data_IF_392582224681
#
_entry.id   IF_392582224681
#
_cell.length_a   1.000
_cell.length_b   1.000
_cell.length_c   1.000
_cell.angle_alpha   90.00
_cell.angle_beta   90.00
_cell.angle_gamma   90.00
#
_symmetry.space_group_name_H-M   'P 1'
#
loop_
_entity.id
_entity.type
_entity.pdbx_description
1 polymer ?
#
# COMPACT_ATOMS: atom_id res chain seq x y z
N UNK A 1 -73.24 3.26 56.60
CA UNK A 1 -73.64 1.60 56.05
C UNK A 1 -73.87 2.42 54.89
N UNK A 2 -73.39 1.15 53.76
CA UNK A 2 -73.09 -0.23 53.85
C UNK A 2 -72.02 -0.01 52.50
N UNK A 3 -70.74 -1.26 52.44
CA UNK A 3 -69.68 -1.41 51.75
C UNK A 3 -70.47 -2.63 50.49
N UNK A 4 -69.43 -2.29 49.33
CA UNK A 4 -69.48 -3.50 48.54
C UNK A 4 -68.77 -3.19 46.84
N UNK A 5 -67.88 -3.92 46.03
CA UNK A 5 -67.14 -4.68 46.02
C UNK A 5 -66.37 -4.79 44.67
N UNK A 6 -64.95 -5.64 44.97
CA UNK A 6 -64.61 -6.21 43.19
C UNK A 6 -63.52 -5.31 43.33
N UNK A 7 -61.76 -5.78 43.29
CA UNK A 7 -61.28 -7.27 42.85
C UNK A 7 -60.02 -6.83 42.14
N UNK A 8 -59.45 -7.17 42.42
CA UNK A 8 -57.60 -7.86 42.13
C UNK A 8 -57.18 -7.09 40.68
N UNK A 9 -56.13 -6.13 40.55
CA UNK A 9 -54.97 -7.17 39.66
C UNK A 9 -53.76 -6.76 39.98
N UNK A 10 -52.71 -7.43 40.17
CA UNK A 10 -51.35 -7.19 40.37
C UNK A 10 -50.80 -6.33 39.22
N UNK A 11 -50.19 -5.05 39.36
CA UNK A 11 -49.13 -4.97 38.01
C UNK A 11 -47.43 -5.02 38.93
N UNK A 12 -46.54 -6.15 38.84
CA UNK A 12 -45.57 -6.47 39.23
C UNK A 12 -44.74 -5.87 37.74
N UNK A 13 -44.36 -4.37 38.02
CA UNK A 13 -43.53 -4.28 36.56
C UNK A 13 -41.88 -4.22 37.07
N UNK A 14 -41.64 -5.60 36.31
CA UNK A 14 -40.34 -6.02 36.25
C UNK A 14 -39.80 -5.56 35.34
N UNK A 15 -38.61 -4.31 36.01
CA UNK A 15 -38.44 -3.63 34.89
C UNK A 15 -36.88 -4.57 34.34
N UNK A 16 -37.21 -5.54 33.10
CA UNK A 16 -36.01 -5.96 32.53
C UNK A 16 -35.18 -4.82 32.01
N UNK A 17 -34.28 -4.49 32.88
CA UNK A 17 -32.33 -4.23 32.28
C UNK A 17 -32.10 -5.17 31.11
N UNK A 18 -32.45 -5.18 29.96
CA UNK A 18 -31.60 -5.64 29.00
C UNK A 18 -30.15 -5.22 28.54
N UNK A 19 -29.22 -5.73 29.71
CA UNK A 19 -27.92 -5.56 29.85
C UNK A 19 -27.43 -5.87 27.89
N UNK A 20 -27.71 -5.10 27.14
CA UNK A 20 -26.68 -4.86 25.99
C UNK A 20 -25.29 -4.79 25.91
N UNK A 21 -24.90 -6.35 26.66
CA UNK A 21 -23.48 -6.27 27.01
C UNK A 21 -22.53 -5.89 25.28
N UNK A 22 -22.25 -4.99 25.59
CA UNK A 22 -21.13 -4.65 23.87
C UNK A 22 -20.67 -6.14 23.93
N UNK A 23 -21.02 -6.77 22.41
CA UNK A 23 -19.98 -8.08 22.39
C UNK A 23 -18.65 -7.98 22.32
N UNK A 24 -18.05 -7.66 23.78
CA UNK A 24 -16.72 -7.56 23.69
C UNK A 24 -15.49 -9.22 22.94
N UNK A 25 -15.85 -8.54 21.86
CA UNK A 25 -15.22 -9.30 20.66
C UNK A 25 -13.68 -9.32 21.37
N UNK A 26 -12.58 -10.83 21.32
CA UNK A 26 -11.95 -10.37 21.93
C UNK A 26 -10.55 -10.19 21.48
N UNK A 27 -9.97 -9.01 21.79
CA UNK A 27 -9.13 -8.27 21.03
C UNK A 27 -8.55 -8.72 20.20
N UNK A 28 -7.76 -8.75 19.07
CA UNK A 28 -7.12 -9.12 17.52
C UNK A 28 -5.94 -9.53 18.34
N UNK A 29 -4.96 -10.72 18.10
CA UNK A 29 -3.88 -10.92 18.47
C UNK A 29 -2.73 -10.80 17.52
N UNK A 30 -1.53 -10.30 17.97
CA UNK A 30 -0.47 -10.09 17.33
C UNK A 30 0.33 -10.56 16.43
N UNK A 31 -0.10 -10.54 14.63
CA UNK A 31 0.08 -11.74 13.97
C UNK A 31 1.67 -11.15 13.31
N UNK A 32 1.91 -10.26 13.36
CA UNK A 32 3.20 -9.91 12.68
C UNK A 32 3.73 -7.79 13.16
N UNK A 33 4.82 -8.09 12.87
CA UNK A 33 5.99 -6.42 13.60
C UNK A 33 6.85 -6.65 12.36
N UNK A 34 6.43 -5.24 11.60
CA UNK A 34 7.70 -5.24 10.46
C UNK A 34 8.45 -3.51 10.68
N UNK A 35 9.46 -3.07 9.93
CA UNK A 35 9.92 -1.88 10.17
C UNK A 35 9.67 -1.75 8.81
N UNK A 36 9.03 -0.38 8.30
CA UNK A 36 9.60 0.30 6.90
C UNK A 36 10.39 1.42 7.03
N UNK A 37 11.51 1.06 6.09
CA UNK A 37 12.07 2.20 5.85
C UNK A 37 11.91 2.47 4.76
N UNK A 38 12.96 4.23 4.32
CA UNK A 38 13.06 4.30 3.04
C UNK A 38 14.19 5.17 2.79
N UNK A 39 15.14 5.11 1.88
CA UNK A 39 16.37 4.90 1.09
C UNK A 39 16.83 5.51 2.55
N UNK A 40 17.19 4.14 3.43
CA UNK A 40 17.74 4.02 4.66
C UNK A 40 17.68 4.40 6.09
N UNK A 41 16.11 5.29 5.77
CA UNK A 41 15.66 5.77 6.73
C UNK A 41 15.14 5.57 7.40
N UNK A 42 14.57 4.92 8.54
CA UNK A 42 13.06 4.15 9.24
C UNK A 42 12.17 5.45 9.45
N UNK A 43 11.10 4.89 8.60
CA UNK A 43 9.45 6.15 8.97
C UNK A 43 8.71 5.15 10.00
N UNK A 44 8.65 4.20 10.00
CA UNK A 44 7.58 3.89 11.00
C UNK A 44 7.80 2.01 11.17
N UNK A 45 7.34 1.82 12.98
CA UNK A 45 6.86 0.27 12.66
C UNK A 45 5.71 0.11 13.06
N UNK A 46 5.40 -1.33 11.96
CA UNK A 46 3.64 -1.41 11.30
C UNK A 46 3.51 -2.89 12.42
N UNK A 47 2.08 -3.15 12.81
CA UNK A 47 1.93 -4.50 13.54
C UNK A 47 0.69 -4.57 12.79
N UNK A 48 0.55 -6.14 12.55
CA UNK A 48 -0.77 -6.72 11.96
C UNK A 48 -1.57 -7.50 12.90
N UNK A 49 -2.46 -7.10 13.51
CA UNK A 49 -3.08 -8.29 14.04
C UNK A 49 -4.89 -9.09 14.01
N UNK A 50 -5.00 -9.63 13.93
CA UNK A 50 -5.86 -10.79 13.37
C UNK A 50 -6.08 -11.59 14.74
N UNK A 51 -7.52 -12.11 14.84
CA UNK A 51 -8.31 -12.92 14.96
C UNK A 51 -7.80 -14.41 15.77
N UNK A 52 -7.70 -14.64 14.22
CA UNK A 52 -6.87 -16.25 14.08
C UNK A 52 -5.69 -15.71 13.65
N UNK A 53 -4.89 -16.23 14.17
CA UNK A 53 -3.01 -16.54 13.54
C UNK A 53 -2.34 -16.78 12.20
N UNK A 54 -2.09 -16.30 12.11
CA UNK A 54 -1.97 -17.30 9.91
C UNK A 54 -0.68 -16.42 9.85
N UNK A 55 0.41 -17.52 8.99
CA UNK A 55 1.48 -17.57 8.15
C UNK A 55 1.38 -17.22 6.66
N UNK A 56 0.41 -17.10 6.11
CA UNK A 56 -0.15 -17.04 5.03
C UNK A 56 -0.77 -16.15 4.62
N UNK A 57 -0.66 -15.28 3.76
CA UNK A 57 -1.07 -13.79 3.13
C UNK A 57 -2.59 -14.62 2.86
N UNK A 58 -2.98 -15.57 2.09
CA UNK A 58 -4.44 -15.81 1.62
C UNK A 58 -5.00 -16.28 2.58
N UNK A 59 -4.56 -16.23 3.97
CA UNK A 59 -5.33 -16.70 4.91
C UNK A 59 -5.84 -15.58 6.05
N UNK A 60 -5.25 -14.36 6.11
CA UNK A 60 -5.29 -13.11 6.20
C UNK A 60 -6.17 -12.42 5.74
N UNK A 61 -6.40 -12.50 4.47
CA UNK A 61 -6.90 -11.64 3.66
C UNK A 61 -8.57 -12.43 3.24
N UNK A 62 -8.71 -13.69 3.52
CA UNK A 62 -9.95 -13.85 3.35
C UNK A 62 -10.58 -13.91 4.36
N UNK A 63 -9.99 -14.13 5.49
CA UNK A 63 -10.48 -14.05 6.75
C UNK A 63 -11.93 -13.27 7.37
N UNK A 64 -12.82 -13.46 7.05
CA UNK A 64 -13.90 -12.60 7.89
C UNK A 64 -14.04 -12.02 9.44
N UNK A 65 -12.85 -12.20 9.59
CA UNK A 65 -12.73 -11.64 11.49
C UNK A 65 -12.51 -10.00 11.51
N UNK A 66 -12.53 -9.75 12.87
CA UNK A 66 -11.99 -8.61 13.40
C UNK A 66 -10.18 -8.37 13.07
N UNK A 67 -9.86 -7.68 12.80
CA UNK A 67 -8.34 -7.43 12.12
C UNK A 67 -7.77 -5.92 12.35
N UNK A 68 -6.79 -5.54 12.59
CA UNK A 68 -5.82 -4.19 13.35
C UNK A 68 -4.87 -3.97 12.69
N UNK A 69 -4.83 -3.17 11.68
CA UNK A 69 -3.43 -2.17 10.58
C UNK A 69 -3.20 -1.66 12.18
N UNK A 70 -1.38 -1.41 12.50
CA UNK A 70 -1.25 -0.74 13.37
C UNK A 70 -0.05 0.03 13.02
N UNK A 71 0.59 1.54 12.66
CA UNK A 71 1.00 2.29 12.16
C UNK A 71 1.88 3.25 13.43
N UNK A 72 3.38 2.66 14.26
CA UNK A 72 4.13 3.46 15.30
C UNK A 72 5.00 4.34 14.01
N UNK A 73 4.61 5.30 14.40
CA UNK A 73 5.57 6.62 13.51
C UNK A 73 6.88 6.80 14.99
N UNK A 74 7.89 6.12 13.47
CA UNK A 74 9.35 6.42 14.34
C UNK A 74 9.98 7.80 13.59
N UNK A 75 10.16 8.10 12.38
CA UNK A 75 10.18 9.47 11.85
C UNK A 75 10.01 10.52 12.75
N UNK A 76 10.78 11.61 12.95
CA UNK A 76 10.67 12.86 14.11
C UNK A 76 9.56 13.29 12.99
N UNK A 77 9.07 13.50 11.89
CA UNK A 77 8.33 13.68 10.69
C UNK A 77 7.93 12.73 9.88
N UNK A 78 6.54 12.13 9.21
CA UNK A 78 6.52 11.47 8.44
C UNK A 78 5.16 12.32 7.59
N UNK A 79 5.81 12.55 6.47
CA UNK A 79 5.01 13.68 5.57
C UNK A 79 3.52 13.19 5.56
N UNK A 80 2.59 13.64 5.37
CA UNK A 80 1.33 13.34 5.36
C UNK A 80 0.86 12.91 3.59
N UNK A 81 2.00 13.83 2.55
CA UNK A 81 1.62 13.51 0.95
C UNK A 81 2.08 12.16 1.30
N UNK A 82 3.11 11.47 1.68
CA UNK A 82 3.77 10.57 1.68
C UNK A 82 3.14 9.48 1.42
N UNK A 83 2.33 9.93 3.31
CA UNK A 83 2.01 8.66 3.74
C UNK A 83 0.70 8.17 3.06
N UNK A 84 -0.14 9.05 2.37
CA UNK A 84 -1.08 9.24 1.37
C UNK A 84 -0.71 8.71 0.27
N UNK A 85 0.16 8.85 -0.22
CA UNK A 85 0.95 8.62 -1.67
C UNK A 85 0.85 6.79 -1.34
N UNK A 86 1.81 6.17 -0.12
CA UNK A 86 1.87 4.95 -0.03
C UNK A 86 0.73 4.06 -0.22
N UNK A 87 -0.42 4.63 0.71
CA UNK A 87 -1.86 3.44 0.45
C UNK A 87 -2.09 3.69 -1.43
N UNK A 88 -2.41 5.03 -2.10
CA UNK A 88 -3.14 4.93 -3.34
C UNK A 88 -2.39 4.42 -4.21
N UNK A 89 -0.62 4.20 -4.43
CA UNK A 89 0.05 3.76 -5.47
C UNK A 89 0.06 2.24 -4.58
N UNK A 90 -0.45 1.50 -3.10
CA UNK A 90 -0.34 0.36 -2.74
C UNK A 90 -1.74 -0.37 -3.16
N UNK A 91 -2.64 0.09 -3.32
CA UNK A 91 -4.21 0.27 -3.81
C UNK A 91 -4.24 -0.03 -5.70
N UNK A 92 -3.82 1.01 -5.76
CA UNK A 92 -3.52 1.27 -7.38
C UNK A 92 -2.70 -0.53 -7.93
N UNK A 93 -1.53 -0.64 -7.43
CA UNK A 93 -0.90 -1.91 -7.76
C UNK A 93 -1.34 -3.01 -7.38
N UNK A 94 -1.93 -3.55 -6.63
CA UNK A 94 -3.01 -4.65 -5.69
C UNK A 94 -4.01 -4.80 -6.33
N UNK A 95 -4.50 -3.81 -6.63
CA UNK A 95 -6.17 -3.75 -7.11
C UNK A 95 -6.61 -4.13 -8.51
N UNK A 96 -7.95 -4.80 -8.63
CA UNK A 96 -8.07 -4.66 -10.28
C UNK A 96 -8.89 -3.08 -10.56
N UNK A 97 -8.75 -2.31 -11.59
CA UNK A 97 -9.69 -1.42 -11.85
C UNK A 97 -10.83 -0.92 -11.56
N UNK A 98 -11.70 -2.40 -11.66
CA UNK A 98 -13.08 -2.49 -11.29
C UNK A 98 -13.03 -2.49 -9.74
N UNK A 99 -12.09 -2.85 -8.58
CA UNK A 99 -12.17 -2.46 -7.54
C UNK A 99 -11.88 -1.21 -7.01
N UNK A 100 -10.99 -0.39 -7.85
CA UNK A 100 -10.50 0.90 -7.58
C UNK A 100 -12.31 1.82 -8.13
N UNK A 101 -12.41 1.52 -9.10
CA UNK A 101 -13.31 1.95 -9.08
C UNK A 101 -14.78 2.42 -8.41
N UNK A 102 -15.33 0.80 -7.56
CA UNK A 102 -15.91 0.67 -6.50
C UNK A 102 -15.78 1.14 -5.50
N UNK A 103 -14.45 1.63 -4.87
CA UNK A 103 -13.89 1.96 -3.73
C UNK A 103 -13.28 3.31 -4.20
N UNK A 104 -13.73 4.21 -5.28
CA UNK A 104 -13.04 6.01 -5.13
C UNK A 104 -13.40 6.50 -4.36
N UNK A 105 -14.66 6.23 -3.77
CA UNK A 105 -15.10 6.98 -2.85
C UNK A 105 -14.39 6.83 -1.46
N UNK A 106 -14.56 5.57 -0.98
CA UNK A 106 -13.82 5.37 0.16
C UNK A 106 -12.56 5.74 0.25
N UNK A 107 -11.82 5.99 -1.21
CA UNK A 107 -10.04 6.06 -0.66
C UNK A 107 -10.03 7.86 -0.61
N UNK A 108 -10.95 8.49 -1.59
CA UNK A 108 -11.05 9.96 -1.18
C UNK A 108 -11.70 10.23 0.19
N UNK A 109 -12.42 9.38 0.35
CA UNK A 109 -12.88 9.97 1.87
C UNK A 109 -11.51 9.40 3.18
N UNK A 110 -10.87 8.20 2.88
CA UNK A 110 -9.66 8.17 3.51
C UNK A 110 -8.40 8.93 3.19
N UNK A 111 -8.69 9.25 2.11
CA UNK A 111 -6.98 10.22 1.79
C UNK A 111 -7.62 11.74 2.59
N UNK A 112 -8.72 11.83 2.58
CA UNK A 112 -9.21 13.52 3.27
C UNK A 112 -9.19 13.22 4.74
N UNK A 113 -9.61 11.70 5.26
CA UNK A 113 -9.21 11.90 6.61
C UNK A 113 -8.02 11.93 7.36
N UNK A 114 -6.68 11.67 6.21
CA UNK A 114 -5.16 12.12 6.65
C UNK A 114 -4.55 13.24 6.52
N UNK A 115 -5.43 14.51 6.78
CA UNK A 115 -4.95 15.92 6.63
C UNK A 115 -4.39 16.17 7.89
N UNK A 116 -3.75 15.02 8.49
CA UNK A 116 -3.29 15.73 10.35
C UNK A 116 -1.56 15.18 9.98
N UNK A 117 -0.60 16.05 10.62
CA UNK A 117 0.32 15.54 10.86
C UNK A 117 0.73 14.46 11.42
N UNK A 118 1.73 13.92 11.16
CA UNK A 118 2.49 12.46 11.49
C UNK A 118 3.88 12.91 11.95
N UNK A 119 3.87 12.58 13.29
CA UNK A 119 5.07 12.96 14.26
C UNK A 119 5.69 11.53 14.96
N UNK A 120 6.82 12.16 15.14
CA UNK A 120 8.01 10.57 16.07
C UNK A 120 6.79 10.20 17.68
N UNK A 121 6.22 8.82 17.32
CA UNK A 121 5.61 8.17 18.32
C UNK A 121 4.13 8.15 17.92
N UNK A 122 3.50 9.02 17.06
CA UNK A 122 2.26 8.77 16.89
C UNK A 122 1.89 7.39 16.63
N UNK A 123 0.47 6.86 16.70
CA UNK A 123 0.01 5.57 16.57
C UNK A 123 -1.07 5.74 15.82
N UNK A 124 -1.03 5.07 14.42
CA UNK A 124 -2.11 5.04 13.65
C UNK A 124 -2.33 3.70 13.79
N UNK A 125 -4.16 3.78 13.27
CA UNK A 125 -5.00 2.06 13.62
C UNK A 125 -5.87 2.33 12.92
N UNK A 126 -5.92 1.32 11.68
CA UNK A 126 -6.98 0.83 11.06
C UNK A 126 -7.80 -0.37 11.40
N UNK A 127 -8.50 -0.36 12.23
CA UNK A 127 -9.47 -1.39 12.55
C UNK A 127 -10.20 -1.67 11.87
N UNK A 128 -11.07 -3.08 11.59
CA UNK A 128 -11.78 -3.74 10.63
C UNK A 128 -12.80 -4.54 11.99
N UNK A 129 -13.99 -4.09 12.31
CA UNK A 129 -14.96 -4.11 13.46
C UNK A 129 -15.99 -4.24 13.10
N UNK A 130 -16.68 -5.43 12.68
CA UNK A 130 -17.95 -5.83 12.33
C UNK A 130 -18.00 -5.36 10.80
N UNK A 131 -19.23 -4.56 10.85
CA UNK A 131 -19.37 -3.86 9.31
C UNK A 131 -18.62 -2.84 8.94
N UNK A 132 -17.61 -2.30 9.52
CA UNK A 132 -16.77 -1.02 9.22
C UNK A 132 -15.65 -1.13 8.94
N UNK A 133 -14.84 -0.01 9.07
CA UNK A 133 -13.51 0.42 8.91
C UNK A 133 -13.02 1.77 9.96
N UNK A 134 -12.78 1.31 11.16
CA UNK A 134 -12.17 2.83 11.72
C UNK A 134 -10.88 3.03 11.57
N UNK A 135 -10.78 4.40 11.55
CA UNK A 135 -9.22 5.39 11.29
C UNK A 135 -8.95 5.88 12.49
N UNK A 136 -8.14 5.95 13.30
CA UNK A 136 -7.71 6.59 14.36
C UNK A 136 -6.20 7.04 14.83
N UNK A 137 -5.88 8.28 15.12
CA UNK A 137 -4.98 8.77 15.35
C UNK A 137 -4.94 8.91 16.78
N UNK A 138 -4.17 8.32 17.58
CA UNK A 138 -3.51 8.23 19.18
C UNK A 138 -4.96 7.97 19.81
N UNK A 139 -5.87 7.14 19.50
CA UNK A 139 -6.65 6.62 20.16
C UNK A 139 -8.41 8.01 19.18
N UNK A 140 -7.76 9.15 19.60
CA UNK A 140 -8.51 10.00 18.29
C UNK A 140 -8.99 9.42 17.19
N UNK A 141 -10.83 9.46 16.72
CA UNK A 141 -11.03 8.68 15.60
C UNK A 141 -11.49 9.81 14.57
N UNK A 142 -10.35 9.68 13.54
CA UNK A 142 -10.84 10.74 12.48
C UNK A 142 -11.41 10.22 11.26
N UNK A 143 -11.86 9.14 11.05
CA UNK A 143 -13.34 8.67 10.38
C UNK A 143 -13.47 7.31 10.60
N UNK A 144 -14.63 7.26 10.00
CA UNK A 144 -14.88 5.49 9.41
C UNK A 144 -15.83 5.27 8.30
N UNK A 145 -15.24 4.12 7.34
CA UNK A 145 -15.81 3.64 6.02
C UNK A 145 -16.57 2.66 6.26
N UNK A 146 -18.04 2.75 6.05
CA UNK A 146 -18.92 1.51 6.07
C UNK A 146 -19.03 0.22 5.07
N UNK A 147 -17.65 -0.36 4.56
CA UNK A 147 -17.20 -1.40 4.01
C UNK A 147 -16.07 -1.87 4.28
N UNK A 148 -16.31 -3.15 4.80
CA UNK A 148 -14.77 -4.27 5.46
C UNK A 148 -14.22 -4.51 4.67
N UNK A 149 -14.79 -4.73 3.20
CA UNK A 149 -13.70 -5.36 1.82
C UNK A 149 -12.80 -4.16 1.80
N UNK A 150 -13.02 -2.68 1.96
CA UNK A 150 -11.97 -1.34 1.88
C UNK A 150 -10.72 -2.05 2.56
N UNK A 151 -11.03 -2.27 4.11
CA UNK A 151 -9.42 -2.44 4.80
C UNK A 151 -8.86 -3.86 4.22
N UNK A 152 -9.65 -4.94 3.38
CA UNK A 152 -8.77 -5.61 2.60
C UNK A 152 -7.91 -4.98 1.55
N UNK A 153 -8.68 -4.37 0.86
CA UNK A 153 -7.67 -3.83 0.08
C UNK A 153 -6.54 -2.91 0.44
N UNK A 154 -6.65 -1.91 1.76
CA UNK A 154 -5.30 -1.73 2.46
C UNK A 154 -4.60 -2.37 2.96
N UNK A 155 -4.85 -3.97 3.66
CA UNK A 155 -4.01 -4.93 3.69
C UNK A 155 -3.35 -5.18 2.90
N UNK A 156 -3.55 -5.47 1.73
CA UNK A 156 -3.03 -5.94 0.61
C UNK A 156 -1.71 -4.87 0.43
N UNK A 157 -1.45 -3.91 0.53
CA UNK A 157 -0.71 -3.09 0.94
C UNK A 157 0.74 -3.28 1.10
N UNK A 158 0.29 -4.91 2.70
CA UNK A 158 1.48 -5.08 3.38
C UNK A 158 1.57 -6.46 3.30
N UNK A 159 0.56 -7.39 3.01
CA UNK A 159 0.07 -8.56 2.54
C UNK A 159 0.01 -9.06 1.50
N UNK A 160 -0.51 -8.41 0.24
CA UNK A 160 -0.61 -8.74 -1.09
C UNK A 160 0.35 -9.26 -1.68
N UNK A 161 0.03 -9.52 -2.84
CA UNK A 161 1.52 -9.93 -4.68
C UNK A 161 2.11 -8.74 -4.13
N UNK A 162 2.00 -7.67 -3.95
CA UNK A 162 3.08 -6.90 -4.62
C UNK A 162 3.07 -5.44 -2.67
N UNK A 163 3.93 -6.15 -2.02
CA UNK A 163 3.55 -5.28 -0.38
C UNK A 163 4.63 -4.08 -0.69
N UNK A 164 5.03 -3.56 0.52
CA UNK A 164 6.12 -2.50 0.51
C UNK A 164 7.48 -2.88 0.99
N UNK A 165 7.92 -4.27 1.24
CA UNK A 165 9.19 -4.79 0.68
C UNK A 165 8.79 -6.59 1.08
N UNK A 166 9.85 -7.28 0.58
CA UNK A 166 9.82 -8.62 0.86
C UNK A 166 9.85 -8.76 2.48
N UNK A 167 10.95 -8.40 2.97
CA UNK A 167 10.92 -8.71 4.60
C UNK A 167 9.84 -8.12 5.47
N UNK A 168 9.27 -6.71 4.92
CA UNK A 168 7.79 -6.22 5.45
C UNK A 168 6.82 -7.06 5.72
N UNK A 169 6.38 -7.57 4.21
CA UNK A 169 5.51 -8.89 4.47
C UNK A 169 5.84 -10.31 4.96
N UNK A 170 7.02 -10.65 5.61
CA UNK A 170 7.31 -11.97 5.50
C UNK A 170 7.41 -11.43 7.38
N UNK A 171 7.62 -10.70 8.02
CA UNK A 171 7.69 -9.93 9.39
C UNK A 171 6.54 -10.01 9.75
N UNK A 172 5.37 -9.67 8.87
CA UNK A 172 3.85 -9.21 8.99
C UNK A 172 2.98 -11.00 9.10
N UNK A 173 3.52 -12.07 8.52
CA UNK A 173 3.04 -13.41 8.62
C UNK A 173 3.97 -14.48 9.54
N UNK A 174 3.94 -13.96 10.45
CA UNK A 174 4.62 -14.93 11.41
C UNK A 174 3.63 -15.47 12.03
N UNK A 175 2.67 -15.70 12.30
CA UNK A 175 1.39 -16.33 12.94
C UNK A 175 1.91 -16.16 14.72
N UNK A 176 2.41 -14.56 15.00
CA UNK A 176 2.49 -14.49 16.43
C UNK A 176 4.29 -14.67 17.03
N UNK A 177 4.98 -15.49 16.23
CA UNK A 177 6.19 -15.73 16.55
C UNK A 177 6.67 -14.42 16.00
N UNK A 178 6.90 -12.92 17.15
CA UNK A 178 7.26 -11.58 16.51
C UNK A 178 8.29 -11.75 17.37
N UNK A 179 9.55 -10.94 16.84
CA UNK A 179 10.90 -10.77 17.35
C UNK A 179 11.04 -9.87 18.94
N UNK A 180 11.34 -10.52 19.66
CA UNK A 180 11.07 -9.68 21.07
C UNK A 180 11.41 -8.47 20.79
N UNK A 181 12.83 -8.29 20.19
CA UNK A 181 13.23 -6.56 19.93
C UNK A 181 12.28 -5.73 19.10
N UNK A 182 11.79 -6.75 18.55
CA UNK A 182 10.44 -5.83 17.66
C UNK A 182 9.59 -5.58 17.83
N UNK A 183 9.11 -6.12 19.04
CA UNK A 183 7.82 -6.22 19.87
C UNK A 183 8.23 -4.65 20.97
N UNK A 184 9.01 -4.95 21.66
CA UNK A 184 9.45 -4.17 22.66
C UNK A 184 9.96 -2.82 22.15
N UNK A 185 10.37 -2.53 20.44
CA UNK A 185 10.10 -1.24 20.26
C UNK A 185 8.97 -0.59 19.88
N UNK A 186 8.08 -1.56 18.92
CA UNK A 186 6.67 -1.59 18.80
C UNK A 186 5.55 -1.06 19.60
N UNK A 187 5.70 -1.16 20.86
CA UNK A 187 5.12 -0.98 22.42
C UNK A 187 5.98 -0.02 22.88
N UNK A 188 6.90 0.24 22.62
CA UNK A 188 7.78 1.86 23.38
C UNK A 188 7.14 3.14 22.86
N UNK A 189 7.27 2.96 21.56
CA UNK A 189 6.44 3.99 20.47
C UNK A 189 5.48 4.17 21.18
N UNK A 190 5.11 5.32 21.80
CA UNK A 190 3.99 6.13 22.00
C UNK A 190 4.00 7.37 22.15
N UNK A 191 2.82 8.01 22.02
CA UNK A 191 2.32 9.42 21.95
C UNK A 191 3.05 10.14 22.97
N UNK A 192 3.25 11.57 23.78
CA UNK A 192 2.96 12.17 24.87
C UNK A 192 1.88 12.50 24.68
N UNK A 193 1.34 12.64 26.37
CA UNK A 193 -0.07 13.13 26.65
C UNK A 193 -0.69 14.59 25.77
N UNK A 194 0.49 15.38 25.75
CA UNK A 194 0.44 16.40 25.36
C UNK A 194 -0.07 16.63 24.03
N UNK A 195 0.64 15.47 22.78
CA UNK A 195 0.61 15.37 21.80
C UNK A 195 -1.14 14.31 21.63
N UNK A 196 -1.35 13.32 22.51
CA UNK A 196 -2.32 12.84 22.15
C UNK A 196 -4.01 14.33 22.43
N UNK A 197 -3.65 14.63 23.08
CA UNK A 197 -4.65 16.08 23.33
C UNK A 197 -4.20 17.13 22.13
N UNK A 198 -3.48 17.26 21.70
CA UNK A 198 -3.80 18.15 21.10
C UNK A 198 -4.21 17.81 18.98
N UNK A 199 -4.20 16.43 19.05
CA UNK A 199 -4.54 15.42 18.10
C UNK A 199 -6.31 15.81 18.33
N UNK A 200 -6.56 15.27 19.72
CA UNK A 200 -8.31 15.26 19.65
C UNK A 200 -8.64 16.53 19.42
N UNK A 201 -8.31 17.45 20.05
CA UNK A 201 -8.38 19.27 19.75
C UNK A 201 -8.48 19.31 18.08
N UNK A 202 -7.35 18.61 17.06
CA UNK A 202 -7.65 18.97 15.56
C UNK A 202 -8.29 17.98 15.17
N UNK A 203 -8.70 17.22 15.78
CA UNK A 203 -10.16 16.27 15.07
C UNK A 203 -11.26 17.12 15.39
N UNK A 204 -11.60 17.57 16.60
CA UNK A 204 -12.71 18.19 16.99
C UNK A 204 -12.59 19.37 16.12
N UNK A 205 -12.07 20.10 16.15
CA UNK A 205 -12.19 21.20 15.63
C UNK A 205 -12.45 20.97 14.20
N UNK A 206 -11.58 20.10 13.28
CA UNK A 206 -12.46 19.88 12.07
C UNK A 206 -13.19 19.15 11.84
N UNK A 207 -14.37 18.41 12.77
CA UNK A 207 -15.54 18.21 12.78
C UNK A 207 -16.53 19.63 12.71
N UNK A 208 -15.92 20.11 13.84
CA UNK A 208 -16.83 21.03 13.34
C UNK A 208 -16.85 22.49 12.06
N UNK A 209 -16.04 22.32 11.83
CA UNK A 209 -15.36 22.78 10.40
C UNK A 209 -16.48 22.23 9.32
N UNK A 210 -16.12 20.65 9.07
CA UNK A 210 -16.97 20.16 8.31
C UNK A 210 -18.82 20.65 8.55
N UNK A 211 -18.87 20.25 9.59
CA UNK A 211 -20.46 20.87 9.98
C UNK A 211 -21.12 21.84 9.54
N UNK A 212 -19.91 23.06 10.11
CA UNK A 212 -20.13 24.94 9.11
C UNK A 212 -20.00 24.99 8.14
N UNK A 213 -19.73 23.88 6.72
CA UNK A 213 -19.30 23.75 5.37
C UNK A 213 -20.97 23.20 4.59
N UNK A 214 -21.42 22.30 5.40
CA UNK A 214 -22.73 21.66 5.27
C UNK A 214 -24.01 22.74 5.66
N UNK A 215 -23.60 23.97 6.23
CA UNK A 215 -24.77 24.31 6.65
C UNK A 215 -25.12 25.71 5.80
N UNK A 216 -23.80 25.98 5.19
CA UNK A 216 -23.99 27.41 4.31
C UNK A 216 -23.90 26.61 2.36
N UNK A 217 -24.19 25.57 2.60
CA UNK A 217 -24.59 24.89 1.21
C UNK A 217 -25.83 24.54 1.13
N UNK A 218 -27.08 25.77 1.44
CA UNK A 218 -28.71 25.45 1.08
C UNK A 218 -28.61 25.41 -0.55
N UNK A 219 -29.36 25.22 -1.03
CA UNK A 219 -29.51 25.33 -2.81
C UNK A 219 -30.58 26.68 -2.99
N UNK A 220 -30.72 27.85 -3.22
CA UNK A 220 -31.71 28.57 -3.72
C UNK A 220 -31.74 27.96 -5.15
N UNK A 221 -31.87 27.16 -5.43
CA UNK A 221 -32.09 26.89 -7.07
C UNK A 221 -33.44 26.84 -7.26
N UNK A 222 -34.02 27.54 -7.85
CA UNK A 222 -35.58 28.13 -8.86
C UNK A 222 -36.00 27.08 -9.31
N UNK A 223 -36.64 26.40 -9.13
CA UNK A 223 -37.26 24.73 -10.56
C UNK A 223 -37.73 25.94 -12.11
N UNK A 224 -36.75 25.21 -12.83
CA UNK A 224 -37.42 25.77 -14.16
C UNK A 224 -37.13 24.34 -14.37
N UNK A 225 -38.76 23.89 -14.48
CA UNK A 225 -39.28 22.39 -15.40
C UNK A 225 -38.35 22.67 -17.27
N UNK A 226 -37.92 21.79 -17.71
CA UNK A 226 -37.98 21.47 -18.94
C UNK A 226 -38.00 19.77 -19.34
N UNK A 227 -38.83 19.33 -19.61
CA UNK A 227 -39.15 18.20 -20.08
C UNK A 227 -38.29 17.64 -21.29
N UNK A 228 -37.54 16.51 -21.45
CA UNK A 228 -36.86 15.44 -22.44
C UNK A 228 -37.00 14.33 -21.95
N UNK A 229 -38.43 13.90 -23.40
CA UNK A 229 -38.70 12.57 -23.12
C UNK A 229 -37.56 11.64 -23.64
N UNK A 230 -37.33 10.01 -23.31
CA UNK A 230 -36.30 9.48 -23.69
C UNK A 230 -36.58 8.41 -24.54
N UNK A 231 -35.55 8.78 -25.87
CA UNK A 231 -35.35 7.72 -27.08
C UNK A 231 -34.68 7.04 -27.25
N UNK A 232 -35.02 5.42 -26.67
CA UNK A 232 -34.12 3.59 -26.64
C UNK A 232 -33.94 3.57 -27.59
N UNK A 233 -32.95 3.54 -28.10
CA UNK A 233 -32.11 2.76 -28.83
C UNK A 233 -31.79 1.57 -29.09
N UNK A 234 -31.66 0.67 -29.21
CA UNK A 234 -31.93 -1.07 -29.35
C UNK A 234 -30.23 -1.20 -30.04
N UNK A 235 -29.61 -2.36 -29.39
CA UNK A 235 -27.75 -2.89 -29.11
C UNK A 235 -27.52 -3.21 -30.79
N UNK A 236 -26.61 -3.22 -31.49
CA UNK A 236 -26.02 -3.52 -32.35
C UNK A 236 -25.37 -4.46 -31.97
N UNK A 237 -25.34 -5.92 -32.18
CA UNK A 237 -24.49 -7.33 -31.91
C UNK A 237 -23.95 -7.60 -32.79
N UNK A 238 -22.49 -7.42 -31.76
CA UNK A 238 -21.24 -7.74 -32.64
C UNK A 238 -21.00 -9.31 -32.61
N UNK A 239 -20.37 -10.07 -33.65
CA UNK A 239 -20.14 -11.09 -33.72
C UNK A 239 -19.17 -11.98 -33.86
N UNK A 240 -18.46 -13.10 -33.08
CA UNK A 240 -18.30 -14.31 -32.39
C UNK A 240 -16.98 -13.94 -33.29
N UNK A 241 -15.90 -14.12 -32.75
CA UNK A 241 -14.10 -13.74 -33.03
C UNK A 241 -13.95 -15.73 -33.54
N UNK A 242 -12.74 -15.51 -34.48
CA UNK A 242 -12.31 -16.74 -35.21
C UNK A 242 -11.72 -17.12 -34.61
N UNK A 243 -12.22 -19.01 -35.12
CA UNK A 243 -11.17 -19.90 -34.57
C UNK A 243 -9.62 -20.06 -35.08
N UNK A 244 -8.59 -20.20 -34.10
CA UNK A 244 -7.05 -20.14 -34.43
C UNK A 244 -7.16 -21.64 -34.38
N UNK A 245 -6.89 -22.05 -36.00
CA UNK A 245 -6.27 -24.13 -35.70
C UNK A 245 -5.38 -24.27 -35.20
N UNK A 246 -5.43 -25.60 -34.91
CA UNK A 246 -4.13 -26.55 -34.09
C UNK A 246 -3.69 -27.24 -35.31
N UNK A 247 -2.45 -27.23 -35.26
CA UNK A 247 -1.80 -28.64 -35.74
C UNK A 247 -1.51 -29.75 -34.84
N UNK A 248 -2.84 -30.49 -35.16
CA UNK A 248 -1.78 -32.07 -34.16
C UNK A 248 -0.81 -32.37 -35.51
N UNK A 249 0.57 -32.69 -34.58
CA UNK A 249 1.59 -33.65 -35.34
C UNK A 249 2.13 -34.51 -34.30
N UNK A 250 1.77 -35.67 -34.51
CA UNK A 250 2.48 -36.82 -34.43
C UNK A 250 3.08 -37.40 -33.04
N UNK A 251 2.48 -38.23 -32.50
CA UNK A 251 3.24 -39.33 -31.61
C UNK A 251 3.68 -40.14 -32.69
N UNK A 252 5.50 -40.05 -31.78
CA UNK A 252 6.42 -40.90 -32.40
C UNK A 252 7.31 -41.65 -31.34
N UNK A 253 7.29 -42.46 -30.71
CA UNK A 253 8.33 -43.56 -30.63
C UNK A 253 9.31 -43.04 -28.91
N UNK A 254 8.95 -43.95 -28.17
CA UNK A 254 10.25 -43.99 -26.68
C UNK A 254 11.03 -45.11 -27.32
N UNK A 255 12.88 -44.90 -27.04
CA UNK A 255 13.50 -46.32 -27.10
C UNK A 255 15.04 -45.61 -27.03
N UNK A 256 15.24 -45.62 -25.49
CA UNK A 256 15.76 -46.04 -24.78
C UNK A 256 18.03 -45.82 -25.12
N UNK A 257 18.69 -45.12 -24.27
CA UNK A 257 19.56 -45.14 -23.91
C UNK A 257 21.04 -45.41 -25.26
N UNK A 258 22.13 -44.46 -24.45
CA UNK A 258 23.41 -44.58 -24.32
C UNK A 258 23.98 -43.75 -23.47
N UNK A 259 24.33 -43.67 -22.25
CA UNK A 259 25.99 -42.97 -21.77
C UNK A 259 26.82 -43.88 -22.20
N UNK A 260 28.06 -43.13 -22.44
CA UNK A 260 29.51 -43.34 -21.52
C UNK A 260 29.40 -41.88 -20.47
N UNK A 261 30.08 -42.39 -19.23
CA UNK A 261 30.56 -41.63 -18.32
C UNK A 261 32.14 -40.78 -18.62
N UNK A 262 32.41 -39.90 -17.54
CA UNK A 262 32.80 -38.57 -17.62
C UNK A 262 34.59 -39.18 -17.17
N UNK A 263 35.69 -38.94 -17.46
CA UNK A 263 36.78 -38.90 -17.12
C UNK A 263 37.18 -36.88 -16.90
N UNK A 264 38.38 -37.15 -15.46
CA UNK A 264 38.72 -35.07 -14.88
C UNK A 264 39.47 -34.97 -14.78
N UNK A 265 39.93 -33.82 -15.63
CA UNK A 265 40.90 -33.03 -14.99
C UNK A 265 41.54 -32.40 -13.85
N UNK A 266 42.30 -32.92 -13.01
CA UNK A 266 42.62 -32.55 -12.05
C UNK A 266 43.53 -30.96 -11.59
N UNK A 267 43.90 -30.55 -10.88
CA UNK A 267 44.46 -29.11 -11.20
C UNK A 267 45.82 -29.12 -10.91
N UNK A 268 46.95 -28.22 -11.31
CA UNK A 268 48.02 -28.05 -11.05
C UNK A 268 48.81 -26.86 -10.00
N UNK A 269 48.84 -27.34 -9.09
CA UNK A 269 49.84 -25.83 -8.06
C UNK A 269 50.71 -25.31 -8.29
N UNK A 270 50.75 -24.04 -8.35
CA UNK A 270 51.95 -23.39 -8.28
C UNK A 270 51.83 -22.34 -6.68
N UNK A 271 52.98 -22.47 -6.16
CA UNK A 271 52.73 -21.91 -4.67
C UNK A 271 53.78 -20.18 -4.89
N UNK A 272 53.68 -19.66 -4.05
CA UNK A 272 54.03 -18.17 -4.22
C UNK A 272 55.50 -17.08 -3.66
N UNK A 273 55.56 -16.14 -4.20
CA UNK A 273 56.66 -15.23 -3.88
C UNK A 273 57.65 -14.54 -4.80
N UNK A 274 57.92 -13.24 -4.93
CA UNK A 274 58.16 -12.40 -3.70
C UNK A 274 57.64 -11.17 -3.87
N UNK A 275 56.95 -10.27 -3.48
CA UNK A 275 57.35 -9.21 -3.49
C UNK A 275 58.44 -8.50 -3.42
N UNK A 276 58.61 -6.99 -3.91
CA UNK A 276 58.89 -6.00 -3.10
C UNK A 276 58.33 -4.59 -3.70
N UNK A 277 57.79 -3.57 -2.68
CA UNK A 277 58.25 -2.08 -2.83
C UNK A 277 57.50 -0.88 -3.50
N UNK A 278 57.05 -0.32 -2.32
CA UNK A 278 55.76 0.82 -2.33
C UNK A 278 57.01 2.02 -2.57
N UNK A 279 56.01 2.39 -3.35
CA UNK A 279 56.27 4.23 -4.14
C UNK A 279 55.22 4.31 -4.63
N UNK A 280 54.14 5.76 -4.82
CA UNK A 280 54.10 6.51 -4.00
C UNK A 280 52.76 7.49 -4.41
N UNK A 281 51.63 7.91 -3.68
CA UNK A 281 50.97 8.45 -3.95
C UNK A 281 50.81 9.86 -5.75
N UNK A 282 49.56 9.52 -6.41
CA UNK A 282 49.36 11.05 -6.47
C UNK A 282 47.94 11.18 -6.15
N UNK A 283 47.59 11.91 -5.73
CA UNK A 283 46.12 13.17 -4.31
C UNK A 283 45.54 13.07 -5.51
N UNK A 284 43.96 12.46 -6.07
CA UNK A 284 43.08 12.63 -6.54
C UNK A 284 42.07 13.20 -5.89
N UNK A 285 41.30 14.26 -6.23
CA UNK A 285 40.60 14.89 -5.38
C UNK A 285 39.34 14.87 -4.35
N UNK A 286 39.15 14.83 -3.31
CA UNK A 286 37.73 14.32 -2.88
C UNK A 286 36.63 14.75 -3.93
N UNK A 287 35.97 13.48 -4.03
CA UNK A 287 34.45 13.91 -4.72
C UNK A 287 33.59 13.81 -3.25
N UNK A 288 33.39 14.75 -2.41
CA UNK A 288 32.19 14.93 -1.50
C UNK A 288 31.14 14.03 -2.00
N UNK A 289 30.04 13.37 -1.66
CA UNK A 289 28.90 13.02 -2.18
C UNK A 289 28.21 14.02 -1.96
N UNK A 290 26.96 14.38 -2.76
CA UNK A 290 26.22 14.86 -2.67
C UNK A 290 25.01 15.44 -1.37
N UNK A 291 24.81 16.39 -1.01
CA UNK A 291 23.96 16.70 0.43
C UNK A 291 23.08 16.24 0.41
N UNK A 292 22.52 15.61 1.49
CA UNK A 292 21.18 15.03 1.60
C UNK A 292 19.95 16.25 1.54
N UNK A 293 20.36 17.23 1.52
CA UNK A 293 20.13 18.84 1.89
C UNK A 293 18.27 18.60 1.17
N UNK A 294 18.96 18.39 -0.33
CA UNK A 294 17.79 18.43 -1.70
C UNK A 294 16.34 17.72 -1.23
N UNK A 295 16.23 16.60 -0.70
CA UNK A 295 14.97 15.89 0.14
C UNK A 295 14.90 16.31 1.13
N UNK A 296 15.23 17.01 2.00
CA UNK A 296 14.61 17.96 3.11
C UNK A 296 14.11 19.64 2.58
N UNK A 297 15.02 19.97 1.51
CA UNK A 297 14.11 21.19 1.39
C UNK A 297 13.09 21.05 0.64
N UNK A 298 13.18 20.20 -0.49
CA UNK A 298 11.90 19.24 -0.90
C UNK A 298 10.45 19.67 0.19
N UNK A 299 10.92 18.46 1.15
CA UNK A 299 9.80 17.81 2.11
C UNK A 299 9.17 19.60 2.39
N UNK A 300 10.02 20.47 2.68
CA UNK A 300 9.57 21.53 3.57
C UNK A 300 9.00 22.62 2.55
N UNK A 301 9.08 23.15 1.53
CA UNK A 301 8.15 23.64 0.57
C UNK A 301 7.43 22.58 -0.09
N UNK A 302 6.80 21.08 0.21
CA UNK A 302 5.89 20.11 -0.15
C UNK A 302 4.19 20.62 0.83
N UNK A 303 4.46 20.72 1.92
CA UNK A 303 3.48 20.62 3.26
C UNK A 303 2.54 22.16 2.78
N UNK A 304 2.40 23.19 2.10
CA UNK A 304 1.84 24.36 1.95
C UNK A 304 1.26 24.41 0.47
N UNK A 305 1.42 23.32 -0.48
CA UNK A 305 0.26 23.59 -1.54
C UNK A 305 -0.57 22.52 -1.33
N UNK A 306 -1.12 21.51 -0.06
CA UNK A 306 -2.02 20.69 -0.54
C UNK A 306 -3.56 20.69 0.07
N UNK A 307 -3.78 21.72 0.42
CA UNK A 307 -4.87 22.01 1.07
C UNK A 307 -6.14 21.45 -0.02
N UNK A 308 -6.28 21.35 -1.12
CA UNK A 308 -7.36 20.69 -1.78
C UNK A 308 -7.48 19.61 -1.65
N UNK A 309 -8.79 19.29 -0.95
CA UNK A 309 -9.34 18.21 -1.11
C UNK A 309 -9.11 17.17 -2.35
N UNK A 310 -8.55 15.57 -1.87
CA UNK A 310 -8.74 14.68 -3.42
C UNK A 310 -10.25 14.58 -3.41
N UNK A 311 -10.57 14.02 -4.52
CA UNK A 311 -11.83 13.78 -5.08
C UNK A 311 -11.66 12.72 -5.24
N UNK A 312 -12.47 12.28 -5.35
CA UNK A 312 -12.90 10.43 -6.00
C UNK A 312 -12.30 10.41 -7.31
N UNK A 313 -12.83 11.18 -8.39
CA UNK A 313 -12.89 11.26 -10.02
C UNK A 313 -11.18 11.48 -9.93
N UNK A 314 -10.33 12.17 -9.72
CA UNK A 314 -9.11 12.99 -9.18
C UNK A 314 -8.19 11.54 -8.64
N UNK A 315 -8.33 11.21 -7.43
CA UNK A 315 -7.67 9.82 -7.22
C UNK A 315 -7.96 8.44 -8.03
N UNK A 316 -9.11 8.14 -8.55
CA UNK A 316 -9.38 7.26 -9.15
C UNK A 316 -8.29 7.89 -10.45
N UNK A 317 -8.62 8.47 -11.00
CA UNK A 317 -7.44 8.68 -12.47
C UNK A 317 -6.02 8.56 -11.94
N UNK A 318 -5.87 8.90 -10.87
CA UNK A 318 -4.26 8.62 -10.56
C UNK A 318 -3.60 7.21 -9.93
N UNK A 319 -4.90 6.59 -9.37
CA UNK A 319 -4.78 5.18 -9.57
C UNK A 319 -4.70 4.60 -10.72
N UNK A 320 -5.46 4.89 -11.62
CA UNK A 320 -5.79 3.96 -12.98
C UNK A 320 -4.32 4.38 -13.44
N UNK A 321 -3.82 6.22 -13.78
CA UNK A 321 -2.62 5.97 -14.48
C UNK A 321 -1.84 5.04 -14.21
N UNK A 322 -1.36 5.24 -12.24
CA UNK A 322 -0.49 3.74 -11.57
C UNK A 322 -0.20 2.60 -12.33
N UNK A 323 -1.35 2.42 -12.56
CA UNK A 323 -1.80 0.70 -12.71
C UNK A 323 -1.62 0.71 -14.24
N UNK A 324 -1.85 1.83 -15.26
CA UNK A 324 -1.33 2.08 -16.32
C UNK A 324 0.12 2.17 -16.90
N UNK A 325 1.32 2.59 -15.71
CA UNK A 325 2.63 3.03 -15.71
C UNK A 325 2.91 1.88 -15.74
N UNK A 326 2.73 0.76 -14.56
CA UNK A 326 2.92 -0.32 -14.16
C UNK A 326 2.95 -1.60 -15.08
N UNK A 327 1.79 -1.56 -15.72
CA UNK A 327 1.96 -2.16 -16.94
C UNK A 327 2.87 -1.96 -18.22
N UNK A 328 2.64 -0.54 -18.47
CA UNK A 328 3.78 -0.27 -20.04
C UNK A 328 5.12 -0.54 -19.23
N UNK A 329 5.79 -0.05 -17.98
CA UNK A 329 7.02 -0.65 -17.83
C UNK A 329 7.48 -2.38 -17.63
N UNK A 330 6.37 -2.91 -17.30
CA UNK A 330 6.02 -4.48 -17.20
C UNK A 330 6.14 -5.53 -18.63
N UNK A 331 5.70 -4.28 -19.71
CA UNK A 331 5.86 -4.48 -21.13
C UNK A 331 6.86 -4.74 -21.90
N UNK A 332 7.89 -3.86 -21.40
CA UNK A 332 9.40 -3.39 -21.59
C UNK A 332 10.53 -4.19 -20.90
N UNK A 333 9.73 -4.87 -19.91
CA UNK A 333 11.18 -5.58 -18.91
C UNK A 333 11.50 -7.00 -19.74
N UNK A 334 12.24 -7.22 -19.43
CA UNK A 334 12.67 -8.66 -19.91
C UNK A 334 13.57 -9.46 -18.49
N UNK A 335 13.42 -10.31 -18.49
CA UNK A 335 14.22 -11.38 -18.19
C UNK A 335 15.69 -11.69 -17.98
N UNK A 336 16.73 -11.36 -17.56
CA UNK A 336 18.34 -11.62 -17.60
C UNK A 336 18.16 -12.87 -18.23
N UNK A 337 18.57 -13.39 -19.00
CA UNK A 337 19.08 -15.22 -19.06
C UNK A 337 19.97 -16.09 -18.41
N UNK A 338 20.54 -15.07 -17.79
CA UNK A 338 21.88 -15.55 -17.02
C UNK A 338 20.79 -15.94 -15.59
N UNK A 339 20.14 -14.84 -15.36
CA UNK A 339 19.40 -15.15 -13.80
C UNK A 339 18.28 -16.04 -14.10
N UNK A 340 17.36 -16.18 -15.36
CA UNK A 340 16.27 -17.05 -15.36
C UNK A 340 17.30 -18.87 -15.82
N UNK A 341 18.29 -19.19 -16.50
CA UNK A 341 19.11 -20.11 -16.01
C UNK A 341 19.55 -20.81 -14.80
N UNK A 342 19.43 -19.79 -13.90
CA UNK A 342 20.36 -20.02 -12.31
C UNK A 342 18.56 -19.70 -11.09
N UNK A 343 18.00 -19.92 -11.87
CA UNK A 343 16.93 -19.77 -10.93
C UNK A 343 16.86 -18.56 -10.20
N UNK A 344 17.28 -17.22 -10.18
CA UNK A 344 17.64 -16.15 -9.77
C UNK A 344 16.03 -15.28 -9.80
N UNK A 345 15.61 -15.08 -8.62
CA UNK A 345 14.45 -14.55 -8.18
C UNK A 345 14.78 -13.22 -7.52
N UNK A 346 13.54 -12.08 -7.30
CA UNK A 346 13.86 -11.37 -6.66
C UNK A 346 12.96 -9.92 -7.09
N UNK A 347 12.71 -9.32 -5.80
CA UNK A 347 11.72 -7.89 -6.06
C UNK A 347 12.54 -6.94 -6.36
N UNK A 348 12.39 -6.04 -6.63
CA UNK A 348 13.52 -4.76 -7.24
C UNK A 348 11.90 -3.34 -7.06
N UNK A 349 12.10 -2.31 -6.26
CA UNK A 349 11.38 -1.18 -5.90
C UNK A 349 12.31 0.11 -6.61
N UNK A 350 11.88 0.89 -7.55
CA UNK A 350 12.08 1.85 -8.12
C UNK A 350 11.36 3.17 -7.46
N UNK A 351 11.85 4.26 -7.68
CA UNK A 351 11.02 5.74 -7.38
C UNK A 351 11.32 6.05 -8.65
N UNK A 352 10.40 6.74 -9.48
CA UNK A 352 10.54 7.27 -10.70
C UNK A 352 9.29 8.82 -10.27
N UNK A 353 10.09 9.51 -11.10
CA UNK A 353 9.69 11.19 -11.08
C UNK A 353 9.50 11.30 -12.27
N UNK A 354 8.75 11.41 -13.23
CA UNK A 354 8.13 11.76 -13.85
C UNK A 354 7.75 13.13 -14.73
N UNK A 355 7.38 13.59 -16.07
CA UNK A 355 6.98 15.06 -15.92
C UNK A 355 5.62 14.51 -16.57
N UNK A 356 5.07 15.98 -17.12
CA UNK A 356 3.27 15.77 -17.45
C UNK A 356 3.59 15.36 -19.09
N UNK A 357 4.49 15.32 -19.78
CA UNK A 357 4.77 14.32 -20.91
C UNK A 357 4.83 12.93 -21.11
N UNK A 358 5.41 12.68 -19.80
CA UNK A 358 5.77 11.28 -19.83
C UNK A 358 7.44 10.97 -19.44
N UNK A 359 8.03 11.75 -19.87
CA UNK A 359 9.64 11.60 -20.12
C UNK A 359 9.73 11.79 -18.44
N UNK A 360 11.38 10.70 -18.23
CA UNK A 360 11.72 10.16 -17.16
C UNK A 360 12.99 11.41 -16.30
N UNK A 361 12.58 11.85 -14.97
CA UNK A 361 13.65 13.29 -14.61
C UNK A 361 14.52 12.53 -13.66
N UNK A 362 13.93 11.51 -12.93
CA UNK A 362 14.65 10.75 -12.14
C UNK A 362 14.28 9.33 -11.52
N UNK A 363 15.00 8.39 -11.28
CA UNK A 363 15.02 7.28 -10.86
C UNK A 363 15.98 6.93 -9.91
N UNK A 364 15.73 6.29 -8.89
CA UNK A 364 15.74 6.11 -7.39
C UNK A 364 16.29 4.78 -7.46
N UNK A 365 16.32 3.61 -6.78
CA UNK A 365 16.64 2.47 -5.89
C UNK A 365 15.91 2.24 -4.88
N UNK A 366 15.29 2.13 -4.06
CA UNK A 366 14.05 1.93 -3.20
C UNK A 366 14.95 0.68 -2.30
N UNK A 367 14.39 -0.26 -3.20
CA UNK A 367 14.73 -1.95 -2.73
C UNK A 367 15.17 -2.47 -3.96
N UNK A 368 16.74 -3.03 -3.54
CA UNK A 368 17.75 -3.57 -4.70
C UNK A 368 16.85 -5.12 -4.27
N UNK A 369 17.26 -6.10 -5.78
CA UNK A 369 16.82 -7.33 -5.35
C UNK A 369 18.37 -8.27 -4.96
N UNK A 370 18.19 -9.19 -4.70
CA UNK A 370 19.52 -9.76 -4.04
C UNK A 370 20.69 -10.34 -5.03
N UNK A 371 20.04 -10.19 -6.06
CA UNK A 371 21.06 -10.22 -7.35
C UNK A 371 20.93 -8.77 -8.14
N UNK A 372 22.09 -8.28 -8.39
CA UNK A 372 22.35 -7.10 -8.61
C UNK A 372 22.10 -6.72 -10.39
N UNK A 373 22.04 -8.41 -11.05
CA UNK A 373 21.49 -8.22 -12.53
C UNK A 373 20.12 -8.02 -12.70
N UNK A 374 19.15 -8.34 -11.51
CA UNK A 374 17.85 -8.03 -11.56
C UNK A 374 17.80 -6.55 -11.78
N UNK A 375 18.27 -6.16 -10.59
CA UNK A 375 18.43 -4.59 -10.47
C UNK A 375 18.73 -3.55 -11.25
N UNK A 376 19.39 -3.97 -12.18
CA UNK A 376 20.25 -3.91 -13.21
C UNK A 376 19.08 -3.55 -14.15
N UNK A 377 18.11 -4.16 -14.77
CA UNK A 377 17.70 -4.78 -15.79
C UNK A 377 15.99 -4.34 -15.31
N UNK A 378 16.09 -4.02 -14.42
CA UNK A 378 14.14 -3.07 -13.62
C UNK A 378 14.88 -1.81 -14.21
N UNK A 379 16.36 -1.39 -14.25
CA UNK A 379 16.73 0.26 -14.42
C UNK A 379 17.02 0.30 -15.90
N UNK A 380 17.53 -0.49 -16.54
CA UNK A 380 17.52 -0.73 -17.98
C UNK A 380 15.30 -0.85 -18.54
N UNK A 381 14.51 -1.29 -18.06
CA UNK A 381 13.80 -1.71 -18.44
C UNK A 381 12.73 -0.08 -18.38
N UNK A 382 13.27 0.95 -17.46
CA UNK A 382 12.77 2.36 -17.25
C UNK A 382 13.77 3.28 -18.33
N UNK A 383 14.44 2.72 -18.66
CA UNK A 383 15.30 3.91 -19.71
C UNK A 383 14.57 3.53 -21.04
N UNK A 384 14.59 2.08 -21.21
CA UNK A 384 13.20 1.40 -22.66
C UNK A 384 12.30 2.27 -22.66
N UNK A 385 11.43 1.81 -22.19
CA UNK A 385 10.23 2.58 -21.27
C UNK A 385 9.70 4.08 -21.71
N UNK A 386 10.95 4.51 -21.57
CA UNK A 386 11.07 6.58 -21.74
C UNK A 386 10.64 6.74 -23.25
N UNK A 387 9.28 7.23 -23.89
CA UNK A 387 8.38 7.91 -22.55
C UNK A 387 7.70 6.76 -22.04
N UNK A 388 7.49 7.37 -21.28
CA UNK A 388 6.11 6.88 -20.16
C UNK A 388 4.61 7.55 -21.08
N UNK A 389 3.31 6.98 -20.72
CA UNK A 389 2.16 7.31 -20.87
C UNK A 389 2.62 8.78 -19.84
N UNK A 390 1.46 9.90 -21.02
CA UNK A 390 1.54 11.03 -20.75
C UNK A 390 0.87 11.36 -19.04
N UNK A 391 0.43 12.38 -18.28
CA UNK A 391 -0.37 12.12 -17.63
C UNK A 391 -1.94 12.81 -17.57
N UNK A 392 -2.65 12.36 -17.31
CA UNK A 392 -3.91 12.36 -16.81
C UNK A 392 -4.06 14.17 -16.88
N UNK A 393 -5.44 14.94 -17.35
CA UNK A 393 -5.53 16.05 -17.34
C UNK A 393 -5.74 16.33 -15.51
N UNK A 394 -6.90 15.48 -15.36
CA UNK A 394 -7.23 15.55 -13.82
C UNK A 394 -6.15 15.20 -12.19
N UNK A 395 -4.91 14.88 -12.88
CA UNK A 395 -3.88 14.90 -12.14
C UNK A 395 -3.04 15.96 -11.84
N UNK A 396 -2.84 16.46 -11.09
CA UNK A 396 -2.72 18.17 -10.69
C UNK A 396 -1.40 18.03 -10.70
N UNK A 397 -0.26 19.20 -11.26
CA UNK A 397 1.07 19.18 -10.98
C UNK A 397 1.69 18.83 -12.26
N UNK A 398 2.98 19.52 -12.44
CA UNK A 398 4.45 19.32 -13.61
C UNK A 398 4.91 18.20 -13.48
N UNK A 399 5.13 17.49 -12.18
CA UNK A 399 5.57 15.97 -11.62
C UNK A 399 5.13 15.48 -11.06
N UNK A 400 4.87 14.36 -11.76
CA UNK A 400 4.47 12.80 -11.48
C UNK A 400 5.81 12.02 -10.19
N UNK A 401 5.77 11.85 -9.38
CA UNK A 401 6.19 10.77 -8.42
C UNK A 401 5.73 9.71 -7.86
N UNK A 402 6.30 8.62 -8.98
CA UNK A 402 5.58 6.99 -8.09
C UNK A 402 6.74 5.43 -8.15
N UNK A 403 5.93 5.10 -7.13
CA UNK A 403 6.89 3.96 -6.92
C UNK A 403 6.76 2.61 -7.91
N UNK A 404 7.48 2.04 -8.77
CA UNK A 404 7.24 1.13 -9.60
C UNK A 404 8.13 -0.14 -8.93
N UNK A 405 6.96 -1.17 -8.44
CA UNK A 405 7.75 -2.18 -8.27
C UNK A 405 7.49 -3.42 -9.38
N UNK A 406 8.84 -3.99 -9.09
CA UNK A 406 9.34 -5.04 -10.45
C UNK A 406 9.95 -6.60 -9.59
N UNK A 407 8.41 -7.36 -10.04
CA UNK A 407 8.95 -8.80 -9.57
C UNK A 407 9.11 -9.61 -10.40
N UNK A 408 10.28 -10.50 -10.06
CA UNK A 408 11.18 -11.55 -10.96
C UNK A 408 11.03 -12.82 -10.73
N UNK A 409 10.00 -13.54 -11.21
CA UNK A 409 9.59 -14.74 -10.80
C UNK A 409 9.70 -15.43 -12.01
N UNK A 410 10.03 -16.68 -12.05
CA UNK A 410 9.85 -18.25 -13.11
C UNK A 410 8.72 -18.68 -13.14
N UNK A 411 8.49 -18.72 -14.38
CA UNK A 411 6.85 -19.39 -14.26
C UNK A 411 6.79 -20.86 -14.40
#
# INVERSE_FOLDING_TARGET
MQKLKIIISALVVTLTYTLLTPASFAAPLLNGVATQSELGKEQFIAGLFTSTLASEAKDVLLAQEDKRMQIRVTADRLSTRRFKRLWIEGMAINASSSELQKHAQHMADFSNMLKIKLMAGDIFTIDRAGSTVLISLNGAQLGQIPDPAFFDLLLRTWVGPVPLSSDFKQNMLVAGNVNSGLITRFESTRPTDERIAAVEDAVKARAKQAEAQDDDSTPKVAVAKTDIKPKIEAPVAIAPPPKIAAPSGALGESKTVSTPKPEPAKPKPQEPEPAPKVEEKPKVAAITPPPPETLLDEESLEDEEDDLDFTAESLLSQQLYIAKLKRWSSSKLKYPSRAASRGHEGNVRLSIVIDRSGKVKKVEVIEAAEYSSLTKEAQNAIERANPFPPMPEDVKGDTFLFTLPVVFQLQ
#
